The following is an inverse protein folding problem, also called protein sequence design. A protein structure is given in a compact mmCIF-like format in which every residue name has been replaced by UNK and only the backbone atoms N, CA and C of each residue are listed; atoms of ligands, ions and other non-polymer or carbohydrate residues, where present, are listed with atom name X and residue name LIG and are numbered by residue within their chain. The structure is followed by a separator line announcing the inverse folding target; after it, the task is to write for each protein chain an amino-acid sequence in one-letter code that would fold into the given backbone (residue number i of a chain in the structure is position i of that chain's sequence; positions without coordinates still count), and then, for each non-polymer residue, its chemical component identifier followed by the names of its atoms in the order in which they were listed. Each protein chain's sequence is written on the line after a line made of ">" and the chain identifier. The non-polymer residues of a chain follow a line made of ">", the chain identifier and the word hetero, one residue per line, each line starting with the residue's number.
data_IF_512674239205
#
_entry.id   IF_512674239205
#
_cell.length_a   1.000
_cell.length_b   1.000
_cell.length_c   1.000
_cell.angle_alpha   90.00
_cell.angle_beta   90.00
_cell.angle_gamma   90.00
#
_symmetry.space_group_name_H-M   'P 1'
#
loop_
_entity.id
_entity.type
_entity.pdbx_description
1 polymer ?
#
# COMPACT_ATOMS: atom_id res chain seq x y z
N UNK A 1 8.58 -35.03 -16.97
CA UNK A 1 10.23 -34.41 -16.89
C UNK A 1 10.00 -32.38 -16.32
N UNK A 2 9.65 -32.44 -15.27
CA UNK A 2 9.26 -30.68 -15.18
C UNK A 2 10.94 -30.33 -15.74
N UNK A 3 10.93 -28.89 -16.33
CA UNK A 3 11.93 -27.99 -16.17
C UNK A 3 12.25 -27.51 -14.87
N UNK A 4 13.53 -27.87 -14.98
CA UNK A 4 13.87 -27.40 -13.50
C UNK A 4 14.09 -26.02 -13.60
N UNK A 5 13.34 -24.94 -13.09
CA UNK A 5 13.53 -23.99 -12.96
C UNK A 5 14.01 -23.13 -11.87
N UNK A 6 15.08 -22.20 -12.36
CA UNK A 6 16.37 -22.06 -11.66
C UNK A 6 15.46 -20.34 -10.89
N UNK A 7 16.32 -20.35 -9.69
CA UNK A 7 15.75 -19.01 -8.74
C UNK A 7 15.65 -18.05 -9.62
N UNK A 8 16.87 -17.70 -10.48
CA UNK A 8 16.98 -16.67 -11.21
C UNK A 8 15.62 -16.27 -12.55
N UNK A 9 15.47 -17.90 -13.09
CA UNK A 9 13.66 -17.57 -13.63
C UNK A 9 12.50 -17.55 -12.67
N UNK A 10 12.49 -17.68 -11.58
CA UNK A 10 11.62 -17.25 -10.38
C UNK A 10 11.98 -15.54 -10.15
N UNK A 11 12.85 -14.95 -10.52
CA UNK A 11 12.93 -13.85 -9.80
C UNK A 11 12.50 -12.50 -10.55
N UNK A 12 13.14 -13.13 -12.34
CA UNK A 12 12.83 -12.13 -13.26
C UNK A 12 11.48 -12.16 -13.68
N UNK A 13 10.17 -13.31 -13.53
CA UNK A 13 8.94 -12.99 -13.83
C UNK A 13 8.19 -12.35 -12.60
N UNK A 14 8.73 -11.90 -11.42
CA UNK A 14 7.97 -10.46 -10.68
C UNK A 14 8.91 -9.14 -10.65
N UNK A 15 8.10 -8.45 -11.83
CA UNK A 15 8.42 -7.39 -11.42
C UNK A 15 7.94 -6.77 -10.30
N UNK A 16 9.05 -6.64 -9.01
CA UNK A 16 8.28 -6.48 -7.68
C UNK A 16 7.81 -5.13 -7.76
N UNK A 17 6.53 -4.88 -7.72
CA UNK A 17 6.25 -3.69 -7.59
C UNK A 17 6.58 -2.42 -7.40
N UNK A 18 7.57 -1.72 -7.55
CA UNK A 18 8.62 -0.93 -7.07
C UNK A 18 7.93 -0.17 -6.34
N UNK A 19 6.46 0.05 -6.28
CA UNK A 19 5.33 0.98 -5.18
C UNK A 19 5.68 0.95 -3.69
N UNK A 20 5.97 1.80 -2.96
CA UNK A 20 5.77 2.00 -1.24
C UNK A 20 4.70 1.46 -1.02
N UNK A 21 4.67 0.80 -0.67
CA UNK A 21 3.35 0.40 0.26
C UNK A 21 3.34 1.47 1.48
N UNK A 22 2.22 1.92 2.27
CA UNK A 22 2.13 2.59 2.68
C UNK A 22 0.78 2.64 3.87
N UNK A 23 0.66 2.94 4.62
CA UNK A 23 -0.52 2.51 5.66
C UNK A 23 -0.71 3.72 6.30
N UNK A 24 -1.94 4.47 5.63
CA UNK A 24 -2.64 6.07 5.87
C UNK A 24 -3.46 5.99 7.42
N UNK A 25 -3.35 6.10 8.07
CA UNK A 25 -4.16 6.74 9.15
C UNK A 25 -4.79 8.06 9.74
N UNK A 26 -6.36 8.08 9.24
CA UNK A 26 -6.95 9.64 9.22
C UNK A 26 -7.62 9.50 10.40
N UNK A 27 -7.35 9.98 11.66
CA UNK A 27 -8.64 10.65 12.65
C UNK A 27 -9.58 11.62 11.97
N UNK A 28 -10.94 10.90 12.55
CA UNK A 28 -12.21 11.88 11.93
C UNK A 28 -13.34 11.83 13.87
N UNK A 29 -14.00 12.87 13.75
CA UNK A 29 -15.21 13.11 14.95
C UNK A 29 -15.86 11.96 14.22
N UNK A 30 -16.63 11.73 15.04
CA UNK A 30 -17.72 10.88 14.66
C UNK A 30 -19.03 11.73 15.50
N UNK A 31 -20.09 12.06 14.70
CA UNK A 31 -20.96 12.50 15.10
C UNK A 31 -21.91 12.41 16.69
N UNK A 32 -21.04 11.03 17.25
CA UNK A 32 -21.16 10.98 18.99
C UNK A 32 -19.96 11.68 19.59
N UNK A 33 -19.47 12.33 18.82
CA UNK A 33 -18.38 13.19 19.92
C UNK A 33 -17.03 11.85 20.37
N UNK A 34 -16.75 10.95 19.63
CA UNK A 34 -15.99 9.80 19.70
C UNK A 34 -14.84 10.26 18.55
N UNK A 35 -13.48 9.72 18.70
CA UNK A 35 -12.19 9.87 17.96
C UNK A 35 -12.69 8.57 16.96
N UNK A 36 -13.00 8.20 15.78
CA UNK A 36 -12.74 7.04 14.90
C UNK A 36 -11.48 7.61 14.34
N UNK A 37 -11.09 6.53 13.84
CA UNK A 37 -9.49 6.09 12.80
C UNK A 37 -10.15 5.53 11.39
N UNK A 38 -10.02 5.82 10.11
CA UNK A 38 -9.91 5.19 9.32
C UNK A 38 -8.46 5.17 9.18
N UNK A 39 -7.85 3.55 8.18
CA UNK A 39 -7.07 3.15 7.82
C UNK A 39 -6.97 2.43 6.73
N UNK A 40 -5.92 2.81 5.85
CA UNK A 40 -5.98 2.49 4.32
C UNK A 40 -4.34 2.11 3.64
N UNK A 41 -4.31 0.96 3.37
CA UNK A 41 -2.98 0.52 2.58
C UNK A 41 -3.09 1.01 1.35
N UNK A 42 -2.02 2.27 0.56
CA UNK A 42 -1.68 2.62 -0.72
C UNK A 42 -0.59 2.07 -0.86
N UNK A 43 -0.62 2.10 -2.60
CA UNK A 43 1.05 2.14 -3.34
C UNK A 43 0.97 2.76 -3.92
N UNK A 44 2.19 4.49 -3.00
CA UNK A 44 2.57 5.12 -3.75
C UNK A 44 3.55 5.28 -4.52
N UNK A 45 4.46 6.27 -5.69
CA UNK A 45 5.39 6.01 -6.31
C UNK A 45 6.59 6.40 -5.28
N UNK A 46 5.99 7.72 -4.33
CA UNK A 46 6.90 8.44 -3.74
C UNK A 46 6.53 8.70 -2.51
N UNK A 47 7.38 8.95 -1.55
CA UNK A 47 6.46 9.22 0.04
C UNK A 47 5.96 10.61 0.40
N UNK A 48 6.60 11.89 -1.06
CA UNK A 48 5.45 12.71 -0.95
C UNK A 48 4.39 13.05 -1.45
N UNK A 49 3.68 11.85 -2.07
CA UNK A 49 2.43 11.34 -2.54
C UNK A 49 1.14 11.56 -1.28
N UNK A 50 2.03 11.36 -0.08
CA UNK A 50 1.40 10.81 0.43
C UNK A 50 0.23 11.95 1.37
N UNK A 51 0.70 13.19 1.10
CA UNK A 51 -0.29 14.12 1.60
C UNK A 51 -1.79 14.58 0.74
N UNK A 52 -1.00 14.04 -0.48
CA UNK A 52 -2.31 14.45 -1.67
C UNK A 52 -3.26 13.21 -1.72
N UNK A 53 -3.45 12.15 -1.03
CA UNK A 53 -4.46 10.89 -0.81
C UNK A 53 -5.66 11.33 0.64
N UNK A 54 -6.19 11.62 -0.56
CA UNK A 54 -7.67 11.95 0.80
C UNK A 54 -8.62 10.22 0.97
N UNK A 55 -8.12 9.38 1.95
CA UNK A 55 -8.71 8.50 2.69
C UNK A 55 -10.16 8.63 3.11
N UNK A 56 -10.80 9.71 3.13
CA UNK A 56 -12.25 9.92 3.72
C UNK A 56 -13.02 9.80 3.07
N UNK A 57 -13.07 9.00 1.47
CA UNK A 57 -14.29 8.65 0.58
C UNK A 57 -14.12 6.89 1.16
#
# INVERSE_FOLDING_TARGET
>A
MAKQQTFGDKLKKKAVDSRINVKIIKGFRSDKGSIKFVERFVKVNDLAEVDKIDISK
#
